data_IF_586384782297
#
_entry.id   IF_586384782297
#
_cell.length_a   1.000
_cell.length_b   1.000
_cell.length_c   1.000
_cell.angle_alpha   90.00
_cell.angle_beta   90.00
_cell.angle_gamma   90.00
#
_symmetry.space_group_name_H-M   'P 1'
#
loop_
_entity.id
_entity.type
_entity.pdbx_description
1 polymer ?
#
# COMPACT_ATOMS: atom_id res chain seq x y z
N UNK A 1 -12.38 27.10 57.12
CA UNK A 1 -11.02 26.32 56.46
C UNK A 1 -11.51 25.65 54.88
N UNK A 2 -11.42 26.89 53.66
CA UNK A 2 -11.80 26.33 52.49
C UNK A 2 -10.36 25.93 52.20
N UNK A 3 -10.53 24.64 51.98
CA UNK A 3 -8.98 24.01 50.75
C UNK A 3 -9.17 24.61 49.29
N UNK A 4 -8.50 25.17 48.71
CA UNK A 4 -8.00 25.01 47.41
C UNK A 4 -7.40 24.70 46.53
N UNK A 5 -8.25 23.40 46.06
CA UNK A 5 -7.82 22.25 45.13
C UNK A 5 -6.76 23.02 44.12
N UNK A 6 -5.45 22.97 43.89
CA UNK A 6 -5.25 23.25 42.64
C UNK A 6 -4.59 22.67 41.87
N UNK A 7 -5.32 22.90 40.21
CA UNK A 7 -5.50 21.51 39.40
C UNK A 7 -4.34 22.49 38.18
N UNK A 8 -3.14 21.02 38.59
CA UNK A 8 -1.86 21.31 37.79
C UNK A 8 -2.31 21.06 36.19
N UNK A 9 -2.30 21.87 35.19
CA UNK A 9 -2.46 21.51 34.18
C UNK A 9 -1.21 20.88 33.39
N UNK A 10 -0.35 19.97 33.01
CA UNK A 10 0.77 19.35 32.54
C UNK A 10 -0.18 20.15 31.25
N UNK A 11 0.63 20.90 30.35
CA UNK A 11 0.19 20.90 29.17
C UNK A 11 1.32 20.39 28.76
N UNK A 12 1.37 18.90 28.07
CA UNK A 12 1.74 17.96 27.35
C UNK A 12 2.57 18.63 25.50
N UNK A 13 3.54 19.28 25.85
CA UNK A 13 4.27 19.56 24.91
C UNK A 13 4.34 18.83 23.56
N UNK A 14 3.67 18.91 22.62
CA UNK A 14 3.97 17.93 21.35
C UNK A 14 5.45 17.81 20.86
N UNK A 15 6.23 17.21 20.92
CA UNK A 15 7.53 16.80 20.17
C UNK A 15 7.87 17.13 19.02
N UNK A 16 8.47 18.05 18.35
CA UNK A 16 8.34 18.21 16.92
C UNK A 16 8.80 16.97 16.05
N UNK A 17 7.88 16.42 15.18
CA UNK A 17 7.91 15.39 14.26
C UNK A 17 9.81 15.01 13.99
N UNK A 18 9.97 13.71 13.71
CA UNK A 18 11.44 13.37 14.03
C UNK A 18 11.38 12.94 12.40
N UNK A 19 12.71 12.90 11.32
CA UNK A 19 12.72 12.12 10.19
C UNK A 19 13.56 11.31 9.95
N UNK A 20 13.24 10.05 10.24
CA UNK A 20 13.96 9.35 9.60
C UNK A 20 14.44 8.92 8.33
N UNK A 21 15.62 7.57 7.51
CA UNK A 21 15.63 7.51 6.72
C UNK A 21 16.10 6.00 6.59
N UNK A 22 15.26 4.94 5.87
CA UNK A 22 15.39 3.28 5.94
C UNK A 22 15.94 3.06 4.23
N UNK A 23 17.29 2.52 4.04
CA UNK A 23 17.57 2.09 3.23
C UNK A 23 16.82 0.52 2.94
N UNK A 24 16.95 0.19 2.08
CA UNK A 24 16.53 -1.15 1.36
C UNK A 24 18.05 -1.70 1.62
N UNK A 25 18.15 -3.07 2.58
CA UNK A 25 19.39 -3.84 2.51
C UNK A 25 18.69 -5.29 2.98
N UNK A 26 20.06 -6.24 2.81
CA UNK A 26 19.49 -7.49 3.03
C UNK A 26 18.76 -7.67 4.95
N UNK A 27 19.25 -6.84 5.71
CA UNK A 27 18.95 -6.47 7.01
C UNK A 27 17.71 -5.58 7.20
N UNK A 28 17.45 -5.11 6.22
CA UNK A 28 16.36 -4.60 6.39
C UNK A 28 14.85 -4.64 5.66
N UNK A 29 14.97 -6.02 4.44
CA UNK A 29 14.21 -6.47 4.04
C UNK A 29 13.26 -7.67 4.59
N UNK A 30 11.64 -7.74 4.40
CA UNK A 30 11.09 -8.80 4.58
C UNK A 30 10.50 -9.21 3.32
N UNK A 31 11.25 -10.71 2.96
CA UNK A 31 10.74 -10.78 1.49
C UNK A 31 9.93 -11.78 1.94
N UNK A 32 8.93 -11.15 0.72
CA UNK A 32 7.77 -12.32 0.68
C UNK A 32 6.74 -12.67 1.75
N UNK A 33 6.59 -11.63 3.13
CA UNK A 33 5.74 -11.94 4.33
C UNK A 33 5.48 -10.87 4.80
N UNK A 34 3.92 -10.73 5.53
CA UNK A 34 3.83 -10.20 6.46
C UNK A 34 3.70 -11.05 8.16
N UNK A 35 4.28 -10.45 8.84
CA UNK A 35 4.06 -11.05 10.48
C UNK A 35 4.55 -10.40 11.54
N UNK A 36 3.33 -11.01 12.68
CA UNK A 36 3.22 -10.30 13.87
C UNK A 36 4.83 -10.51 14.84
N UNK A 37 5.52 -11.59 14.59
CA UNK A 37 6.89 -12.14 15.13
C UNK A 37 8.00 -11.40 14.75
N UNK A 38 7.98 -10.54 13.39
CA UNK A 38 8.96 -10.37 13.17
C UNK A 38 9.72 -8.60 13.60
N UNK A 39 11.05 -9.17 13.79
CA UNK A 39 11.88 -8.18 14.25
C UNK A 39 11.90 -6.81 13.63
N UNK A 40 11.91 -5.44 14.33
CA UNK A 40 11.44 -4.46 13.72
C UNK A 40 13.08 -3.63 13.27
N UNK A 41 12.77 -2.80 12.31
CA UNK A 41 14.11 -2.56 12.09
C UNK A 41 14.51 -1.04 12.18
N UNK A 42 13.41 -0.49 12.46
CA UNK A 42 13.36 0.80 12.92
C UNK A 42 11.96 1.06 13.90
N UNK A 43 12.31 1.80 14.92
CA UNK A 43 10.83 1.84 15.21
C UNK A 43 10.81 3.77 15.24
N UNK A 44 9.77 4.12 15.47
CA UNK A 44 9.44 5.48 15.27
C UNK A 44 8.51 6.05 16.11
N UNK A 45 7.85 7.14 16.87
CA UNK A 45 6.60 7.43 17.35
C UNK A 45 6.04 8.06 16.38
N UNK A 46 4.49 8.09 17.09
CA UNK A 46 3.29 8.64 16.46
C UNK A 46 3.49 10.09 15.93
N UNK A 47 3.50 10.27 14.58
CA UNK A 47 3.46 11.72 13.75
C UNK A 47 5.12 11.78 13.34
N UNK A 48 6.12 11.26 13.71
CA UNK A 48 7.27 11.10 12.35
C UNK A 48 7.08 10.40 11.16
N UNK A 49 7.96 11.24 10.67
CA UNK A 49 8.56 10.64 8.88
C UNK A 49 9.20 10.06 8.78
N UNK A 50 9.06 8.85 7.86
CA UNK A 50 10.26 7.97 7.29
C UNK A 50 10.53 8.14 5.79
N UNK A 51 11.63 8.59 5.14
CA UNK A 51 12.01 7.95 4.01
C UNK A 51 12.30 7.01 3.71
N UNK A 52 11.98 5.74 2.79
CA UNK A 52 12.15 4.16 2.83
C UNK A 52 12.20 4.30 1.32
N UNK A 53 13.23 3.71 1.00
CA UNK A 53 13.88 3.07 -0.23
C UNK A 53 13.47 1.86 -0.25
N UNK A 54 13.17 1.01 -1.34
CA UNK A 54 12.47 -0.13 -2.16
C UNK A 54 13.29 -0.34 -3.06
N UNK A 55 13.33 -1.47 -3.47
CA UNK A 55 13.86 -2.09 -4.85
C UNK A 55 12.89 -3.02 -5.61
N UNK A 56 12.62 -3.08 -6.98
CA UNK A 56 11.51 -3.89 -7.65
C UNK A 56 12.55 -4.60 -8.48
N UNK A 57 12.12 -6.37 -8.69
CA UNK A 57 12.55 -6.80 -9.83
C UNK A 57 13.48 -8.33 -9.55
N UNK A 58 13.80 -8.96 -10.39
CA UNK A 58 14.74 -10.00 -10.19
C UNK A 58 16.02 -9.54 -11.12
N UNK A 59 17.34 -9.67 -10.32
CA UNK A 59 18.36 -9.24 -11.48
C UNK A 59 18.50 -9.98 -12.67
N UNK A 60 18.49 -11.25 -12.88
CA UNK A 60 18.94 -12.53 -14.38
C UNK A 60 17.47 -12.13 -15.06
N UNK A 61 16.15 -12.16 -14.19
CA UNK A 61 14.77 -11.46 -15.16
C UNK A 61 15.11 -10.49 -16.29
N UNK A 62 15.58 -9.48 -15.66
CA UNK A 62 16.33 -7.93 -15.69
C UNK A 62 16.94 -8.32 -16.77
N UNK A 63 17.76 -8.65 -17.17
CA UNK A 63 18.93 -8.87 -17.59
C UNK A 63 18.65 -9.70 -19.32
N UNK A 64 17.75 -11.10 -18.77
CA UNK A 64 17.45 -11.86 -19.78
C UNK A 64 16.31 -10.96 -20.73
N UNK A 65 15.66 -9.89 -20.20
CA UNK A 65 15.05 -8.84 -20.64
C UNK A 65 15.45 -7.93 -21.87
N UNK A 66 16.97 -7.77 -21.54
CA UNK A 66 17.42 -7.10 -22.23
C UNK A 66 18.12 -5.54 -21.24
N UNK A 67 17.79 -5.28 -20.16
CA UNK A 67 17.92 -4.62 -19.21
C UNK A 67 19.52 -4.19 -19.07
N UNK A 68 20.68 -3.68 -19.56
CA UNK A 68 22.05 -3.20 -19.69
C UNK A 68 22.46 -3.85 -17.91
N UNK A 69 23.33 -4.28 -17.66
CA UNK A 69 23.61 -5.10 -16.50
C UNK A 69 23.83 -4.07 -15.26
N UNK A 70 24.97 -2.43 -15.92
CA UNK A 70 25.10 -1.23 -14.98
C UNK A 70 23.98 -0.39 -14.78
N UNK A 71 22.68 -0.94 -15.33
CA UNK A 71 21.33 0.06 -14.91
C UNK A 71 20.79 -1.01 -13.90
N UNK A 72 21.04 -2.24 -13.24
CA UNK A 72 20.42 -3.12 -12.22
C UNK A 72 20.87 -2.72 -10.96
N UNK A 73 20.00 -2.27 -9.95
CA UNK A 73 20.28 -1.54 -8.63
C UNK A 73 21.37 -2.08 -8.09
N UNK A 74 22.75 -2.21 -7.89
CA UNK A 74 23.55 -2.93 -6.42
C UNK A 74 22.61 -3.10 -5.44
N UNK A 75 21.76 -2.75 -4.25
CA UNK A 75 21.22 -3.24 -3.61
C UNK A 75 20.14 -4.43 -3.62
N UNK A 76 20.25 -4.14 -5.18
CA UNK A 76 18.77 -5.44 -5.51
C UNK A 76 20.03 -6.56 -5.85
N UNK A 77 21.10 -6.67 -6.45
CA UNK A 77 21.88 -7.56 -6.68
C UNK A 77 22.54 -7.86 -5.21
N UNK A 78 22.74 -7.15 -4.65
CA UNK A 78 22.66 -7.92 -2.99
C UNK A 78 22.14 -8.32 -2.40
N UNK A 79 20.86 -7.88 -2.30
CA UNK A 79 19.71 -8.72 -1.59
C UNK A 79 19.58 -10.33 -2.13
N UNK A 80 19.41 -10.36 -3.50
CA UNK A 80 19.33 -11.21 -4.18
C UNK A 80 20.92 -12.47 -3.79
N UNK A 81 21.78 -12.00 -3.67
CA UNK A 81 23.49 -12.92 -3.37
C UNK A 81 23.47 -13.28 -1.81
N UNK A 82 22.27 -11.99 -0.61
CA UNK A 82 23.30 -12.04 0.41
C UNK A 82 21.98 -12.56 1.52
N UNK A 83 20.29 -12.44 0.70
CA UNK A 83 19.21 -13.07 1.83
C UNK A 83 19.19 -14.53 1.26
N UNK A 84 19.41 -15.09 2.78
CA UNK A 84 19.03 -16.75 2.76
C UNK A 84 17.72 -17.17 2.12
N UNK A 85 17.69 -18.14 1.27
CA UNK A 85 16.10 -19.05 0.92
C UNK A 85 15.50 -19.22 1.75
N UNK A 86 16.07 -19.78 3.19
CA UNK A 86 15.47 -20.14 3.73
C UNK A 86 14.69 -18.93 4.61
N UNK A 87 15.31 -17.67 5.06
CA UNK A 87 14.65 -16.53 5.65
C UNK A 87 13.76 -15.86 5.02
N UNK A 88 13.50 -16.35 3.62
CA UNK A 88 12.55 -15.71 2.74
C UNK A 88 10.86 -16.73 2.64
N UNK A 89 10.33 -15.94 2.79
CA UNK A 89 8.04 -16.07 3.32
C UNK A 89 8.37 -16.46 1.62
N UNK A 90 7.04 -17.25 1.88
CA UNK A 90 5.81 -18.10 0.71
C UNK A 90 5.59 -16.73 -0.42
N UNK A 91 5.80 -15.56 -0.48
CA UNK A 91 5.07 -14.59 -1.38
C UNK A 91 6.85 -13.59 -2.53
N UNK A 92 6.38 -13.17 -3.21
CA UNK A 92 7.71 -13.11 -4.29
C UNK A 92 7.97 -11.12 -3.91
N UNK A 93 7.40 -10.46 -3.28
CA UNK A 93 7.71 -9.03 -3.06
C UNK A 93 9.06 -8.75 -2.02
N UNK A 94 9.63 -7.88 -2.50
CA UNK A 94 11.16 -7.65 -1.89
C UNK A 94 10.38 -5.77 -0.72
N UNK A 95 10.36 -6.63 0.33
CA UNK A 95 9.57 -5.48 1.29
C UNK A 95 10.58 -4.78 2.36
N UNK A 96 10.66 -3.35 2.48
CA UNK A 96 10.98 -2.67 3.31
C UNK A 96 10.82 -2.39 4.59
N UNK A 97 11.56 -2.69 5.49
CA UNK A 97 10.89 -2.81 7.08
C UNK A 97 10.88 -4.31 7.52
N UNK A 98 10.36 -4.86 9.02
CA UNK A 98 9.32 -4.03 9.45
C UNK A 98 9.78 -2.79 10.52
N UNK A 99 9.15 -1.64 10.12
CA UNK A 99 9.12 -0.12 11.42
C UNK A 99 8.15 -0.58 12.11
N UNK A 100 8.01 -0.20 13.24
CA UNK A 100 6.89 -0.36 14.69
C UNK A 100 6.96 0.82 14.99
N UNK A 101 5.48 1.48 15.38
CA UNK A 101 5.09 2.47 15.94
C UNK A 101 4.81 2.28 16.95
N UNK A 102 5.97 3.44 17.90
CA UNK A 102 6.07 2.79 19.40
C UNK A 102 4.08 3.21 19.67
N UNK A 103 3.50 2.63 20.67
CA UNK A 103 2.22 2.75 21.41
C UNK A 103 0.92 2.42 20.71
N UNK A 104 1.32 1.88 19.24
CA UNK A 104 0.19 0.93 18.37
C UNK A 104 -0.28 0.10 18.89
N UNK A 105 -1.10 -0.63 18.86
CA UNK A 105 -1.95 -1.88 19.23
C UNK A 105 -2.70 -2.01 18.72
N UNK A 106 -3.19 -3.50 18.88
CA UNK A 106 -4.75 -4.47 18.56
C UNK A 106 -5.65 -3.70 18.81
N UNK A 107 -6.12 -3.71 17.97
CA UNK A 107 -7.62 -2.23 17.59
C UNK A 107 -7.81 -0.84 17.64
N UNK A 108 -6.29 -0.45 17.52
CA UNK A 108 -6.08 0.81 16.68
C UNK A 108 -6.16 0.81 15.44
N UNK A 109 -6.03 1.90 14.64
CA UNK A 109 -5.50 2.50 13.76
C UNK A 109 -4.73 3.30 13.29
N UNK A 110 -3.64 2.81 12.19
CA UNK A 110 -2.46 3.37 11.83
C UNK A 110 -2.78 4.10 10.84
N UNK A 111 -2.76 5.51 10.29
CA UNK A 111 -2.74 6.50 9.62
C UNK A 111 -1.68 6.18 8.76
N UNK A 112 -1.30 6.02 7.41
CA UNK A 112 -0.33 6.51 6.63
C UNK A 112 -0.44 7.31 5.84
N UNK A 113 0.13 8.57 6.02
CA UNK A 113 0.18 9.72 5.03
C UNK A 113 1.07 9.63 4.24
N UNK A 114 1.22 9.51 2.49
CA UNK A 114 2.09 9.59 1.61
C UNK A 114 2.76 10.07 0.80
N UNK A 115 3.42 11.62 1.77
CA UNK A 115 3.91 12.75 1.58
C UNK A 115 4.49 12.77 -0.35
N UNK A 116 5.78 11.84 -0.54
CA UNK A 116 5.91 12.05 -1.46
C UNK A 116 6.31 10.42 -1.77
N UNK A 117 6.50 9.79 -3.31
CA UNK A 117 6.76 9.39 -4.18
C UNK A 117 7.50 9.95 -5.09
N UNK A 118 9.51 8.59 -5.54
CA UNK A 118 10.31 9.14 -6.73
C UNK A 118 10.43 8.09 -6.54
N UNK A 119 11.02 7.81 -8.31
CA UNK A 119 11.37 7.08 -9.35
C UNK A 119 12.97 7.14 -8.63
N UNK A 120 13.22 5.53 -8.19
CA UNK A 120 14.55 5.40 -8.83
C UNK A 120 15.77 4.93 -9.31
N UNK A 121 15.19 4.07 -10.35
CA UNK A 121 15.39 4.12 -11.59
C UNK A 121 14.85 4.60 -12.77
N UNK A 122 15.66 4.89 -14.07
CA UNK A 122 15.40 5.23 -15.36
C UNK A 122 14.51 3.99 -16.17
N UNK A 123 13.47 2.86 -15.74
CA UNK A 123 12.98 1.94 -16.16
C UNK A 123 12.01 1.52 -15.61
N UNK A 124 10.67 1.15 -15.77
CA UNK A 124 10.03 0.06 -15.82
C UNK A 124 10.15 -1.36 -16.39
N UNK A 125 9.49 -2.59 -15.53
CA UNK A 125 8.77 -3.47 -16.28
C UNK A 125 7.68 -3.95 -15.99
N UNK A 126 7.13 -5.19 -16.97
CA UNK A 126 5.94 -5.77 -16.81
C UNK A 126 6.25 -7.29 -17.14
N UNK A 127 5.64 -8.16 -16.44
CA UNK A 127 5.94 -9.21 -16.42
C UNK A 127 5.16 -10.54 -16.71
N UNK A 128 4.35 -10.33 -17.61
CA UNK A 128 3.30 -11.33 -17.80
C UNK A 128 3.26 -12.97 -17.34
N UNK A 129 2.69 -13.55 -17.10
CA UNK A 129 2.87 -14.78 -16.53
C UNK A 129 2.06 -15.28 -16.15
N UNK A 130 2.62 -16.81 -15.69
CA UNK A 130 0.86 -18.22 -15.13
C UNK A 130 0.25 -17.71 -14.09
N UNK A 131 0.46 -16.36 -13.85
CA UNK A 131 -0.58 -16.57 -12.52
C UNK A 131 -1.41 -15.05 -13.01
N UNK A 132 -0.87 -14.40 -13.94
CA UNK A 132 -2.24 -13.58 -14.72
C UNK A 132 -3.50 -13.72 -15.09
N UNK A 133 -4.47 -12.64 -14.59
CA UNK A 133 -5.94 -13.03 -14.79
C UNK A 133 -6.24 -13.87 -16.26
N UNK A 134 -5.95 -13.75 -17.21
CA UNK A 134 -5.85 -15.14 -18.36
C UNK A 134 -4.49 -15.86 -18.88
N UNK A 135 -3.92 -16.65 -18.01
CA UNK A 135 -3.13 -17.39 -17.89
C UNK A 135 -3.08 -18.27 -18.72
N UNK A 136 -4.64 -19.11 -18.82
CA UNK A 136 -4.69 -20.02 -20.07
C UNK A 136 -4.44 -19.79 -21.67
N UNK A 137 -4.85 -18.44 -21.74
CA UNK A 137 -4.92 -17.49 -22.81
C UNK A 137 -3.16 -17.29 -23.33
N UNK A 138 -2.09 -16.85 -22.09
CA UNK A 138 -0.86 -16.28 -22.15
C UNK A 138 -0.70 -16.88 -21.74
N UNK A 139 0.30 -18.67 -22.10
CA UNK A 139 0.63 -19.26 -21.04
C UNK A 139 1.94 -19.26 -21.24
N UNK A 140 2.81 -18.60 -22.30
CA UNK A 140 3.84 -18.10 -22.07
C UNK A 140 4.08 -16.57 -21.46
N UNK A 141 5.27 -16.89 -20.34
CA UNK A 141 5.97 -15.85 -19.69
C UNK A 141 6.40 -14.91 -20.53
N UNK A 142 6.47 -13.33 -20.32
CA UNK A 142 7.35 -12.16 -21.17
C UNK A 142 7.53 -11.07 -20.56
N UNK A 143 9.15 -10.97 -20.23
CA UNK A 143 9.35 -9.39 -19.72
C UNK A 143 9.60 -8.28 -20.53
N UNK A 144 8.95 -7.41 -20.45
CA UNK A 144 9.04 -5.67 -21.21
C UNK A 144 9.95 -5.08 -20.26
N UNK A 145 10.82 -4.80 -20.68
CA UNK A 145 11.20 -3.08 -20.22
C UNK A 145 10.72 -2.02 -20.53
N UNK A 146 10.73 -1.10 -19.89
CA UNK A 146 9.67 0.31 -20.20
C UNK A 146 10.61 1.24 -19.72
N UNK A 147 11.18 2.22 -20.63
CA UNK A 147 12.50 3.05 -20.75
C UNK A 147 11.06 3.91 -19.96
N UNK A 148 11.62 4.98 -19.10
CA UNK A 148 10.88 6.06 -18.06
C UNK A 148 11.65 7.35 -18.65
N UNK A 149 10.77 8.39 -19.03
CA UNK A 149 10.93 9.60 -19.38
C UNK A 149 10.45 10.15 -17.83
N UNK A 150 11.18 10.90 -16.96
CA UNK A 150 10.84 11.47 -15.66
C UNK A 150 10.62 12.61 -16.06
N UNK A 151 11.34 13.17 -17.21
CA UNK A 151 11.20 14.95 -17.27
C UNK A 151 9.80 15.45 -18.05
N UNK A 152 9.40 14.04 -18.84
CA UNK A 152 8.20 14.40 -19.46
C UNK A 152 6.83 13.65 -18.78
N UNK A 153 7.08 12.78 -17.50
CA UNK A 153 6.45 12.02 -16.86
C UNK A 153 5.42 10.84 -17.47
N UNK A 154 6.18 10.10 -18.43
CA UNK A 154 5.70 9.55 -19.46
C UNK A 154 7.05 7.61 -19.35
N UNK A 155 5.79 6.51 -19.44
CA UNK A 155 6.62 5.69 -19.94
C UNK A 155 6.78 4.71 -20.95
N UNK A 156 8.16 4.70 -21.54
CA UNK A 156 8.00 3.93 -23.16
C UNK A 156 7.47 2.99 -24.06
N UNK A 157 6.24 2.74 -23.66
CA UNK A 157 5.48 1.16 -23.97
C UNK A 157 5.81 0.63 -24.94
N UNK A 158 6.19 1.43 -26.08
CA UNK A 158 6.93 1.17 -27.48
C UNK A 158 5.96 0.71 -28.61
N UNK A 159 5.94 0.88 -29.96
CA UNK A 159 5.20 1.02 -31.01
C UNK A 159 4.60 2.41 -31.02
N UNK A 160 4.88 3.63 -30.35
CA UNK A 160 4.66 4.65 -30.16
C UNK A 160 3.60 5.13 -29.21
N UNK A 161 3.36 3.90 -27.94
CA UNK A 161 2.63 4.01 -26.82
C UNK A 161 3.37 4.66 -25.59
N UNK A 162 3.22 5.89 -25.06
CA UNK A 162 3.50 6.63 -24.12
C UNK A 162 2.40 6.45 -23.21
N UNK A 163 2.78 5.90 -21.69
CA UNK A 163 1.92 6.15 -20.88
C UNK A 163 2.02 6.75 -20.07
N UNK A 164 1.01 7.89 -19.15
CA UNK A 164 1.72 8.59 -18.19
C UNK A 164 1.94 8.24 -16.44
N UNK A 165 3.14 8.75 -16.16
CA UNK A 165 3.23 7.56 -15.32
C UNK A 165 2.69 8.54 -13.76
N UNK A 166 1.97 7.51 -12.70
CA UNK A 166 1.42 7.88 -11.68
C UNK A 166 2.14 6.84 -10.75
N UNK A 167 2.90 7.18 -9.85
CA UNK A 167 3.78 6.26 -9.10
C UNK A 167 3.08 6.23 -8.21
N UNK A 168 2.93 4.89 -7.12
CA UNK A 168 2.24 4.17 -6.59
C UNK A 168 3.02 2.89 -5.51
N UNK A 169 3.09 2.50 -4.34
CA UNK A 169 3.06 1.30 -3.80
C UNK A 169 2.07 0.32 -4.41
N UNK A 170 2.00 -0.34 -4.66
CA UNK A 170 1.23 -1.85 -4.25
C UNK A 170 1.32 -2.31 -3.27
N UNK A 171 2.12 -2.58 -2.62
CA UNK A 171 2.11 -3.33 -1.22
C UNK A 171 2.69 -2.17 -0.22
N UNK A 172 1.69 -1.90 0.55
CA UNK A 172 2.19 -1.18 1.85
C UNK A 172 1.35 -2.10 3.11
N UNK A 173 1.68 -2.42 3.73
CA UNK A 173 0.77 -3.28 4.94
C UNK A 173 1.52 -2.86 6.23
N UNK A 174 0.58 -3.83 7.47
CA UNK A 174 1.50 -3.80 8.92
C UNK A 174 0.96 -5.36 8.94
N UNK A 175 1.93 -5.81 10.19
CA UNK A 175 1.34 -7.36 10.58
C UNK A 175 0.20 -7.58 10.56
N UNK A 176 -0.26 -9.28 10.13
CA UNK A 176 -1.21 -9.78 10.43
C UNK A 176 -1.65 -10.19 11.93
N UNK A 177 -2.98 -10.47 12.33
CA UNK A 177 -3.45 -11.10 13.82
C UNK A 177 -2.06 -12.03 14.14
N UNK A 178 -1.71 -12.27 15.28
CA UNK A 178 -0.48 -13.34 15.79
C UNK A 178 -1.17 -14.52 15.52
N UNK A 179 -1.97 -15.03 15.56
CA UNK A 179 -2.23 -16.40 15.03
C UNK A 179 -2.57 -16.35 13.79
N UNK A 180 -2.52 -15.41 12.80
CA UNK A 180 -2.06 -15.72 11.32
C UNK A 180 -0.78 -16.29 10.85
N UNK A 181 0.31 -15.82 11.73
CA UNK A 181 1.78 -16.47 11.49
C UNK A 181 2.86 -15.43 10.61
N UNK A 182 3.38 -16.41 9.36
CA UNK A 182 3.81 -15.51 8.46
C UNK A 182 3.10 -15.50 7.41
N UNK A 183 2.42 -14.28 6.77
CA UNK A 183 1.31 -15.16 5.69
C UNK A 183 2.39 -14.24 4.48
N UNK A 184 1.60 -14.66 3.04
CA UNK A 184 2.33 -14.58 2.09
C UNK A 184 1.83 -13.12 1.76
N UNK A 185 3.03 -12.49 1.19
CA UNK A 185 2.76 -10.80 0.76
C UNK A 185 1.86 -11.26 -0.32
N UNK A 186 1.68 -11.98 -1.38
CA UNK A 186 1.09 -11.67 -2.13
C UNK A 186 -0.78 -11.48 -2.37
N UNK A 187 -1.57 -11.95 -1.37
CA UNK A 187 -2.97 -11.45 -0.95
C UNK A 187 -3.03 -10.36 0.07
N UNK A 188 -3.59 -9.81 -0.52
CA UNK A 188 -3.81 -8.21 -0.03
C UNK A 188 -5.17 -8.67 1.17
N UNK A 189 -5.39 -8.00 2.50
CA UNK A 189 -6.11 -8.39 3.27
C UNK A 189 -6.83 -7.17 4.44
N UNK A 190 -7.07 -8.00 5.31
CA UNK A 190 -7.68 -6.76 6.43
C UNK A 190 -6.03 -5.95 6.80
N UNK A 191 -4.90 -6.69 6.47
CA UNK A 191 -3.48 -5.85 6.96
C UNK A 191 -3.32 -4.81 6.00
N UNK A 192 -4.36 -4.55 5.17
CA UNK A 192 -3.82 -3.66 3.76
C UNK A 192 -2.66 -5.17 2.87
N UNK A 193 -1.55 -4.64 3.00
CA UNK A 193 -0.51 -5.31 2.22
C UNK A 193 -0.51 -5.12 0.47
N UNK A 194 -0.67 -6.27 -0.12
CA UNK A 194 -0.51 -5.75 -1.85
C UNK A 194 -1.43 -5.44 -2.22
N UNK A 195 -2.49 -4.08 -1.90
CA UNK A 195 -4.07 -3.87 -1.98
C UNK A 195 -3.20 -3.19 -3.70
N UNK A 196 -2.84 -3.05 -4.57
CA UNK A 196 -2.33 -2.94 -6.13
C UNK A 196 -3.61 -1.52 -6.24
N UNK A 197 -3.65 -0.42 -5.47
CA UNK A 197 -4.70 0.36 -5.79
C UNK A 197 -3.79 1.74 -5.98
N UNK A 198 -3.81 1.96 -7.66
CA UNK A 198 -3.12 3.21 -8.19
C UNK A 198 -3.53 4.35 -7.13
N UNK A 199 -4.64 4.57 -6.58
CA UNK A 199 -5.08 5.68 -6.63
C UNK A 199 -4.27 6.66 -5.09
N UNK A 200 -3.40 5.58 -3.96
CA UNK A 200 -2.46 5.93 -3.48
C UNK A 200 -1.32 5.64 -3.94
N UNK A 201 -1.57 7.68 -5.14
CA UNK A 201 -0.43 8.41 -4.70
C UNK A 201 0.12 9.44 -3.69
N UNK A 202 1.26 10.02 -3.55
CA UNK A 202 1.51 11.17 -3.15
C UNK A 202 0.53 11.86 -2.81
N UNK A 203 0.44 12.42 -1.88
CA UNK A 203 -0.42 13.56 -1.21
C UNK A 203 -1.69 12.74 -0.86
N UNK A 204 -1.90 11.17 -0.73
CA UNK A 204 -2.97 10.48 -0.37
C UNK A 204 -2.79 10.08 1.02
N UNK A 205 -3.98 8.79 2.07
CA UNK A 205 -3.75 8.85 3.40
C UNK A 205 -4.40 7.11 3.13
N UNK A 206 -3.54 6.67 3.45
CA UNK A 206 -4.06 4.79 3.51
C UNK A 206 -4.03 4.64 5.31
N UNK A 207 -5.20 4.26 5.62
CA UNK A 207 -5.64 3.96 7.12
C UNK A 207 -5.95 2.59 6.94
N UNK A 208 -5.01 2.04 8.18
CA UNK A 208 -5.03 0.83 8.06
C UNK A 208 -5.78 0.33 9.59
N UNK A 209 -6.13 -1.06 9.65
CA UNK A 209 -6.57 -1.31 11.36
C UNK A 209 -5.49 -2.32 11.80
N UNK A 210 -4.85 -1.99 12.73
CA UNK A 210 -3.45 -2.36 13.33
C UNK A 210 -4.09 -3.81 14.50
N UNK A 211 -3.27 -4.96 13.95
CA UNK A 211 -4.02 -6.08 14.28
C UNK A 211 -2.76 -6.42 15.07
N UNK A 212 -1.57 -6.05 15.46
CA UNK A 212 -0.53 -6.95 16.54
C UNK A 212 0.40 -5.23 16.76
N UNK A 213 1.14 -5.34 17.83
CA UNK A 213 1.95 -4.48 19.05
C UNK A 213 2.98 -3.66 17.98
N UNK A 214 3.05 -2.56 17.67
CA UNK A 214 3.65 -1.58 16.85
C UNK A 214 3.47 -1.53 15.71
N UNK A 215 2.33 -2.09 15.16
CA UNK A 215 1.85 -2.07 13.81
C UNK A 215 2.59 -2.73 12.88
N UNK A 216 4.21 -2.82 12.71
CA UNK A 216 4.96 -3.41 11.85
C UNK A 216 5.28 -2.84 10.52
N UNK A 217 4.75 -2.00 9.96
CA UNK A 217 4.95 -1.63 8.95
C UNK A 217 5.65 -1.98 7.70
N UNK A 218 5.37 -2.36 6.48
CA UNK A 218 6.46 -2.42 5.50
C UNK A 218 5.88 -2.11 3.94
N UNK A 219 6.74 -1.77 3.53
CA UNK A 219 6.15 -0.98 2.11
C UNK A 219 7.47 -1.42 1.04
N UNK A 220 6.53 -2.13 -0.09
CA UNK A 220 7.82 -2.56 -1.45
C UNK A 220 6.63 -2.35 -2.58
N UNK A 221 7.00 -3.00 -4.20
CA UNK A 221 6.22 -3.37 -4.78
C UNK A 221 5.80 -1.83 -5.17
N UNK A 222 6.87 -1.34 -5.76
CA UNK A 222 6.49 0.05 -6.34
C UNK A 222 6.08 -0.06 -8.02
N UNK A 223 5.53 0.30 -8.71
CA UNK A 223 4.98 1.26 -9.59
C UNK A 223 5.24 2.63 -10.76
N UNK A 224 5.52 2.19 -11.68
CA UNK A 224 5.46 3.67 -12.20
C UNK A 224 3.78 4.10 -12.54
N UNK A 225 3.17 3.14 -12.61
CA UNK A 225 1.26 3.37 -13.58
C UNK A 225 1.11 1.97 -13.12
N UNK A 226 -0.12 1.49 -13.29
CA UNK A 226 -0.81 0.85 -13.33
C UNK A 226 -2.15 0.95 -14.10
N UNK A 227 -2.87 -0.31 -14.53
CA UNK A 227 -4.51 -0.15 -14.99
C UNK A 227 -5.05 -0.51 -14.30
N UNK A 228 -6.70 -0.57 -13.37
CA UNK A 228 -7.73 -0.96 -13.01
C UNK A 228 -7.37 -2.56 -13.13
N UNK A 229 -7.75 -3.43 -12.08
CA UNK A 229 -8.04 -4.61 -12.67
C UNK A 229 -6.34 -5.28 -12.67
N UNK A 230 -4.82 -4.92 -12.73
CA UNK A 230 -3.72 -5.16 -13.07
C UNK A 230 -3.53 -7.28 -13.45
N UNK A 231 -3.85 -6.74 -14.62
CA UNK A 231 -4.69 -8.00 -15.36
C UNK A 231 -4.10 -9.02 -15.64
N UNK A 232 -2.39 -9.25 -15.75
CA UNK A 232 -1.46 -9.87 -16.33
C UNK A 232 -0.23 -9.66 -14.90
N UNK A 233 -0.95 -9.86 -13.72
CA UNK A 233 0.07 -9.90 -12.45
C UNK A 233 1.33 -8.74 -12.30
N UNK A 234 1.18 -8.16 -13.27
CA UNK A 234 1.82 -7.12 -13.44
C UNK A 234 1.77 -5.89 -13.63
N UNK A 235 2.39 -4.30 -12.90
CA UNK A 235 1.71 -3.44 -13.47
C UNK A 235 3.17 -2.71 -14.66
N UNK A 236 3.43 -1.69 -14.15
CA UNK A 236 5.13 -1.38 -14.41
C UNK A 236 6.10 -1.30 -13.71
N UNK A 237 6.37 -2.31 -12.88
CA UNK A 237 7.41 -2.22 -12.22
C UNK A 237 8.05 -1.53 -11.56
N UNK A 238 8.97 -0.88 -10.78
CA UNK A 238 9.74 -0.24 -10.57
C UNK A 238 10.66 0.08 -9.17
N UNK A 239 11.37 0.38 -9.06
CA UNK A 239 11.93 0.79 -7.77
C UNK A 239 11.87 2.29 -7.02
N UNK A 240 11.22 2.16 -6.59
CA UNK A 240 10.79 3.27 -5.59
C UNK A 240 11.45 4.10 -3.59
N UNK A 241 11.75 5.25 -4.06
CA UNK A 241 11.69 6.11 -2.42
C UNK A 241 10.55 6.67 -2.09
N UNK A 242 9.43 6.10 -1.22
CA UNK A 242 8.29 6.94 -0.29
C UNK A 242 8.85 7.68 0.18
N UNK A 243 8.26 9.03 0.71
CA UNK A 243 8.22 9.43 2.40
C UNK A 243 6.71 9.38 3.38
N UNK A 244 6.82 8.76 4.18
CA UNK A 244 6.05 8.51 4.59
C UNK A 244 5.43 9.18 6.10
N UNK A 245 4.42 9.55 6.77
CA UNK A 245 4.55 9.96 7.79
C UNK A 245 3.18 9.19 8.89
N UNK A 246 3.81 8.70 9.98
CA UNK A 246 2.74 7.71 10.57
C UNK A 246 2.03 8.24 11.70
N UNK A 247 0.35 8.33 11.73
CA UNK A 247 -0.02 8.72 12.58
C UNK A 247 -0.86 7.38 13.66
N UNK A 248 -1.08 7.35 14.52
CA UNK A 248 -1.78 6.34 15.68
C UNK A 248 -3.14 6.72 16.33
N UNK A 249 -3.95 6.52 15.42
CA UNK A 249 -5.19 6.67 16.20
C UNK A 249 -6.14 5.61 16.97
N UNK A 250 -6.35 5.80 18.50
CA UNK A 250 -6.99 5.10 19.48
C UNK A 250 -8.70 5.02 19.65
N UNK A 251 -8.89 5.87 18.75
CA UNK A 251 -10.57 6.33 18.73
C UNK A 251 -10.77 5.89 17.81
N UNK A 252 -10.16 5.45 16.77
CA UNK A 252 -10.43 4.57 14.89
C UNK A 252 -10.70 3.54 15.21
N UNK A 253 -12.13 3.00 14.91
CA UNK A 253 -11.79 1.80 13.86
C UNK A 253 -12.41 1.80 13.11
N UNK A 254 -11.83 0.65 12.53
CA UNK A 254 -11.77 -0.21 10.87
C UNK A 254 -11.65 -1.59 11.06
N UNK A 255 -12.52 -2.44 10.53
CA UNK A 255 -12.69 -4.00 9.76
C UNK A 255 -11.53 -4.03 8.74
N UNK A 256 -11.84 -3.20 7.50
CA UNK A 256 -11.65 -3.20 6.34
C UNK A 256 -9.91 -2.02 6.24
N UNK A 257 -9.28 -1.71 5.62
CA UNK A 257 -8.59 -1.01 5.09
C UNK A 257 -9.27 0.11 4.16
N UNK A 258 -9.09 1.89 4.71
CA UNK A 258 -9.22 2.79 3.94
C UNK A 258 -8.86 3.34 3.46
N UNK A 259 -9.20 4.17 2.25
CA UNK A 259 -7.80 5.28 2.03
C UNK A 259 -8.76 7.11 1.62
N UNK A 260 -7.99 8.25 1.70
CA UNK A 260 -8.59 9.33 1.27
C UNK A 260 -7.31 9.66 0.44
N UNK A 261 -8.24 10.67 -0.41
CA UNK A 261 -7.37 11.37 -1.56
C UNK A 261 -8.05 12.63 -1.08
N UNK A 262 -7.07 13.63 -2.02
CA UNK A 262 -8.03 15.45 -1.74
C UNK A 262 -9.37 15.49 -2.43
N UNK A 263 -9.91 14.34 -3.48
CA UNK A 263 -11.03 14.76 -3.98
C UNK A 263 -11.52 13.45 -3.21
N UNK A 264 -11.58 12.22 -2.86
CA UNK A 264 -12.47 11.04 -2.59
C UNK A 264 -11.73 10.52 -1.59
N UNK A 265 -13.05 9.63 -0.73
CA UNK A 265 -12.99 8.56 0.27
C UNK A 265 -12.60 7.08 -0.62
N UNK A 266 -11.72 6.31 0.10
CA UNK A 266 -12.10 5.17 -0.77
C UNK A 266 -12.38 4.26 0.60
N UNK A 267 -13.34 3.38 -0.03
CA UNK A 267 -13.44 1.93 0.77
C UNK A 267 -13.01 0.70 -0.03
N UNK A 268 -13.11 -0.32 0.85
CA UNK A 268 -12.64 -0.99 0.07
C UNK A 268 -12.98 -2.35 0.04
N UNK A 269 -13.16 -3.85 -0.32
CA UNK A 269 -13.35 -5.06 -0.53
C UNK A 269 -12.52 -5.96 -0.73
N UNK A 270 -12.18 -7.05 -0.18
CA UNK A 270 -10.65 -7.83 -0.70
C UNK A 270 -11.29 -9.27 -0.46
N UNK A 271 -11.57 -10.13 -1.29
CA UNK A 271 -12.20 -11.46 -1.29
C UNK A 271 -11.43 -12.44 -2.44
N UNK A 272 -10.98 -13.95 -1.91
CA UNK A 272 -11.07 -14.45 -3.51
C UNK A 272 -12.06 -14.47 -4.34
N UNK A 273 -13.38 -14.44 -4.46
CA UNK A 273 -14.20 -14.11 -5.15
C UNK A 273 -15.10 -12.72 -5.70
N UNK A 274 -14.59 -12.17 -6.93
CA UNK A 274 -14.69 -11.03 -7.31
C UNK A 274 -16.18 -10.40 -6.45
N UNK A 275 -17.27 -11.05 -6.51
CA UNK A 275 -18.66 -10.75 -6.09
C UNK A 275 -18.73 -10.36 -4.49
N UNK A 276 -18.13 -11.20 -3.84
CA UNK A 276 -17.80 -10.76 -2.30
C UNK A 276 -16.74 -9.76 -2.55
N UNK A 277 -16.09 -9.65 -2.70
CA UNK A 277 -15.16 -8.47 -2.92
C UNK A 277 -15.84 -7.27 -3.13
N UNK A 278 -16.61 -7.26 -4.52
CA UNK A 278 -17.71 -5.97 -4.69
C UNK A 278 -18.88 -5.97 -3.62
N UNK A 279 -19.74 -6.96 -2.96
CA UNK A 279 -20.27 -6.96 -2.04
C UNK A 279 -19.95 -6.26 -0.17
N UNK A 280 -18.61 -7.08 -0.14
CA UNK A 280 -17.69 -6.13 0.68
C UNK A 280 -17.60 -4.66 0.48
N UNK A 281 -17.25 -4.42 -0.18
CA UNK A 281 -16.83 -3.06 -0.87
C UNK A 281 -18.15 -2.18 -0.58
N UNK A 282 -19.26 -2.30 -1.09
CA UNK A 282 -20.19 -1.98 -0.77
C UNK A 282 -21.16 -1.88 0.25
N UNK A 283 -20.91 -2.69 1.13
CA UNK A 283 -21.21 -2.40 2.58
C UNK A 283 -20.61 -1.75 3.20
N UNK A 284 -18.65 -1.45 3.26
CA UNK A 284 -18.13 -0.66 3.74
C UNK A 284 -18.55 0.60 3.18
N UNK A 285 -18.95 1.11 2.75
CA UNK A 285 -19.19 2.42 1.33
C UNK A 285 -20.17 2.64 2.10
N UNK A 286 -21.60 2.19 2.79
CA UNK A 286 -22.78 1.83 3.14
C UNK A 286 -22.43 2.43 4.51
N UNK A 287 -21.52 2.06 5.60
CA UNK A 287 -21.66 1.60 6.39
C UNK A 287 -20.61 3.06 6.97
N UNK A 288 -19.41 3.47 5.70
CA UNK A 288 -18.70 4.79 5.51
C UNK A 288 -19.41 6.06 5.74
N UNK A 289 -20.94 6.09 4.66
CA UNK A 289 -21.61 6.80 4.67
C UNK A 289 -23.07 7.33 5.96
N UNK A 290 -23.29 6.27 6.84
CA UNK A 290 -23.64 6.45 7.74
C UNK A 290 -22.80 7.01 8.63
N UNK A 291 -21.79 6.57 8.95
CA UNK A 291 -20.92 6.45 10.37
C UNK A 291 -20.23 7.90 9.91
N UNK A 292 -19.69 8.37 9.30
CA UNK A 292 -19.06 9.33 8.96
C UNK A 292 -19.98 10.85 8.19
N UNK A 293 -21.18 10.42 7.26
CA UNK A 293 -21.58 11.59 7.11
C UNK A 293 -23.37 11.57 7.26
N UNK A 294 -23.45 10.75 8.26
CA UNK A 294 -24.42 10.34 9.29
C UNK A 294 -26.06 10.60 8.16
N UNK A 295 -25.70 9.84 6.94
CA UNK A 295 -27.16 9.48 6.22
C UNK A 295 -28.02 7.94 6.72
N UNK A 296 -29.32 8.09 6.78
CA UNK A 296 -29.65 7.01 6.65
C UNK A 296 -29.40 5.55 6.19
N UNK A 297 -29.65 4.11 6.40
CA UNK A 297 -28.66 3.14 5.92
C UNK A 297 -29.80 2.77 4.25
N UNK A 298 -30.84 3.00 4.33
CA UNK A 298 -31.62 3.55 2.71
C UNK A 298 -31.13 4.54 1.94
N UNK A 299 -30.69 5.53 2.38
CA UNK A 299 -29.78 6.89 1.75
C UNK A 299 -28.77 6.58 0.97
N UNK A 300 -27.93 5.77 2.30
CA UNK A 300 -26.39 6.08 2.10
C UNK A 300 -26.69 4.61 0.50
N UNK A 301 -27.32 3.27 1.09
CA UNK A 301 -27.37 2.19 -0.19
C UNK A 301 -27.59 2.78 -1.65
N UNK A 302 -28.80 3.83 -1.62
CA UNK A 302 -29.42 4.36 -2.72
C UNK A 302 -28.04 5.53 -3.07
N UNK A 303 -27.47 6.00 -2.49
CA UNK A 303 -26.48 7.48 -3.07
C UNK A 303 -24.93 6.44 -3.30
N UNK A 304 -24.98 5.39 -2.59
CA UNK A 304 -23.59 4.78 -3.59
C UNK A 304 -24.30 3.70 -4.86
N UNK A 305 -25.50 3.75 -5.18
CA UNK A 305 -25.94 3.20 -6.63
C UNK A 305 -25.97 4.35 -8.08
N UNK A 306 -26.27 5.73 -7.08
CA UNK A 306 -26.33 6.86 -8.06
C UNK A 306 -24.81 7.60 -7.99
N UNK A 307 -24.23 7.17 -7.42
CA UNK A 307 -22.83 8.42 -7.66
C UNK A 307 -21.62 7.75 -7.20
N UNK A 308 -21.74 6.86 -6.83
CA UNK A 308 -20.02 6.34 -6.15
C UNK A 308 -19.89 5.00 -7.28
N UNK A 309 -18.63 5.28 -7.60
CA UNK A 309 -18.24 4.31 -8.91
C UNK A 309 -17.24 3.05 -7.42
N UNK A 310 -17.58 2.00 -8.15
CA UNK A 310 -16.91 0.42 -7.79
C UNK A 310 -16.21 0.70 -8.94
N UNK A 311 -14.76 0.44 -8.31
CA UNK A 311 -13.72 0.15 -9.46
C UNK A 311 -12.87 -1.66 -9.27
N UNK A 312 -12.77 -2.55 -10.19
CA UNK A 312 -12.05 -3.26 -9.56
C UNK A 312 -10.59 -3.18 -9.53
N UNK A 313 -10.11 -3.22 -8.28
CA UNK A 313 -8.32 -2.84 -7.91
C UNK A 313 -7.67 -3.96 -8.49
N UNK A 314 -7.57 -5.16 -8.14
CA UNK A 314 -6.75 -5.97 -8.98
C UNK A 314 -7.81 -7.45 -8.81
N UNK A 315 -6.93 -7.80 -10.34
CA UNK A 315 -8.12 -9.74 -10.18
C UNK A 315 -6.98 -10.77 -10.24
N UNK A 316 -5.77 -10.26 -9.50
CA UNK A 316 -4.76 -11.57 -9.48
C UNK A 316 -4.49 -11.44 -8.29
N UNK A 317 -3.23 -12.26 -7.58
CA UNK A 317 -2.67 -12.35 -6.31
C UNK A 317 -3.73 -13.34 -5.30
N UNK A 318 -4.14 -14.37 -5.87
CA UNK A 318 -5.24 -14.92 -4.98
C UNK A 318 -6.24 -14.08 -4.32
N UNK A 319 -6.13 -12.83 -4.14
CA UNK A 319 -7.10 -12.27 -3.28
C UNK A 319 -7.16 -11.12 -4.42
N UNK A 320 -8.54 -10.82 -4.65
CA UNK A 320 -9.39 -9.86 -5.51
C UNK A 320 -9.57 -8.77 -4.53
N UNK A 321 -9.16 -7.47 -5.32
CA UNK A 321 -9.87 -6.02 -4.85
C UNK A 321 -11.02 -5.58 -5.39
N UNK A 322 -11.73 -4.81 -4.89
CA UNK A 322 -13.04 -3.64 -5.03
C UNK A 322 -12.85 -2.85 -4.18
N UNK A 323 -12.32 -1.30 -4.91
CA UNK A 323 -12.37 -0.12 -4.61
C UNK A 323 -13.62 1.00 -4.52
N UNK A 324 -14.39 1.12 -4.25
CA UNK A 324 -15.21 2.72 -4.01
C UNK A 324 -14.41 4.03 -4.14
N UNK A 325 -14.89 5.10 -4.88
CA UNK A 325 -14.62 6.14 -5.18
C UNK A 325 -15.96 7.37 -4.73
N UNK A 326 -15.50 7.43 -3.88
CA UNK A 326 -16.66 8.60 -2.73
C UNK A 326 -16.38 9.77 -3.13
N UNK A 327 -16.91 10.59 -3.93
CA UNK A 327 -16.54 11.55 -4.49
C UNK A 327 -16.33 13.09 -3.03
N UNK A 328 -15.99 13.52 -2.81
CA UNK A 328 -16.11 14.53 -1.68
C UNK A 328 -16.58 15.99 -1.91
N UNK A 329 -17.12 15.81 -3.28
CA UNK A 329 -17.82 16.89 -3.44
C UNK A 329 -19.26 16.55 -3.36
N UNK A 330 -19.71 15.58 -3.21
CA UNK A 330 -21.11 15.15 -2.83
C UNK A 330 -21.65 16.12 -1.33
N UNK A 331 -20.28 16.02 -0.84
CA UNK A 331 -21.13 16.46 0.78
C UNK A 331 -20.90 17.78 1.06
N UNK A 332 -20.34 18.84 -0.14
CA UNK A 332 -19.65 19.80 -0.02
C UNK A 332 -21.22 20.86 0.49
N UNK A 333 -22.24 20.70 0.70
CA UNK A 333 -23.83 21.48 1.16
C UNK A 333 -24.06 20.89 2.27
N UNK A 334 -23.41 19.72 2.97
CA UNK A 334 -23.81 19.60 4.14
C UNK A 334 -23.44 20.62 5.18
N UNK A 335 -24.34 20.81 5.89
CA UNK A 335 -24.21 21.48 7.36
C UNK A 335 -23.31 20.39 8.40
N UNK A 336 -22.40 20.90 8.84
CA UNK A 336 -22.05 20.00 9.67
C UNK A 336 -22.61 19.93 11.14
#
# INVERSE_FOLDING_TARGET
MTRFLVFMIVAATALPAAEYKLKVTPETLAWGYYWAGAKPVLTVQSGDVVEIQTVSGNPDNLERAGLPPEQIQPELRKIYAEVPKESRGPGGHLLTGPIAIEGARPGDVLEVRIRAIRLDVPYAYNSMGRAGFLADVFAQGRTKIIPLDRERNIGHFGGGIDIPLKPFFGSMGIAPPEAAGKVNSAPPGIHAGNLDNKELVAGTTLFIPVHAAGALFEVGDGHAGMGNGEVDITAMETSLTGVFQFVVHHDMHLSWPRAETPTHYITMGLDPDLTQAARICALETIDFLVNEMKLSREDAYALTSVAIDLDITQLVDGTKGVHAMIPKSLFAGMKK
#
